data_IF_126030815582
#
_entry.id   IF_126030815582
#
_cell.length_a   1.000
_cell.length_b   1.000
_cell.length_c   1.000
_cell.angle_alpha   90.00
_cell.angle_beta   90.00
_cell.angle_gamma   90.00
#
_symmetry.space_group_name_H-M   'P 1'
#
loop_
_entity.id
_entity.type
_entity.pdbx_description
1 polymer ?
#
# COMPACT_ATOMS: atom_id res chain seq x y z
N UNK A 1 15.98 19.78 21.01
CA UNK A 1 14.77 20.41 20.06
C UNK A 1 14.46 19.15 20.01
N UNK A 2 12.80 18.99 20.47
CA UNK A 2 12.11 17.51 20.50
C UNK A 2 11.40 17.64 19.40
N UNK A 3 11.27 16.54 18.56
CA UNK A 3 11.24 16.35 17.20
C UNK A 3 9.38 16.31 17.38
N UNK A 4 8.29 17.24 17.44
CA UNK A 4 7.15 17.29 16.93
C UNK A 4 6.86 16.54 15.69
N UNK A 5 7.39 16.81 14.70
CA UNK A 5 6.90 16.94 13.42
C UNK A 5 6.84 15.38 13.06
N UNK A 6 8.25 14.50 13.32
CA UNK A 6 8.23 12.91 13.31
C UNK A 6 7.41 12.76 13.83
N UNK A 7 6.83 12.47 15.01
CA UNK A 7 5.92 12.18 16.02
C UNK A 7 4.62 12.24 15.60
N UNK A 8 4.09 13.32 14.93
CA UNK A 8 2.61 13.61 14.35
C UNK A 8 2.56 13.11 13.14
N UNK A 9 4.09 12.79 12.46
CA UNK A 9 4.09 12.81 11.29
C UNK A 9 3.66 10.16 10.95
N UNK A 10 4.25 9.85 12.41
CA UNK A 10 4.32 8.41 12.90
C UNK A 10 3.03 8.37 12.87
N UNK A 11 2.29 8.84 13.92
CA UNK A 11 0.83 8.69 14.05
C UNK A 11 -0.14 8.85 12.79
N UNK A 12 -0.05 10.19 11.87
CA UNK A 12 -0.57 10.30 11.09
C UNK A 12 -0.36 8.89 9.91
N UNK A 13 1.18 8.39 9.26
CA UNK A 13 1.16 7.42 8.33
C UNK A 13 0.89 6.17 9.30
N UNK A 14 0.15 5.95 10.93
CA UNK A 14 -0.04 4.74 11.36
C UNK A 14 -2.06 4.59 11.55
N UNK A 15 -2.12 5.38 11.28
CA UNK A 15 -3.57 5.87 11.41
C UNK A 15 -4.25 5.69 9.78
N UNK A 16 -3.38 5.99 9.02
CA UNK A 16 -3.78 5.91 7.60
C UNK A 16 -3.65 4.45 7.28
N UNK A 17 -2.42 3.86 8.24
CA UNK A 17 -1.93 2.39 7.64
C UNK A 17 -3.16 1.45 8.35
N UNK A 18 -3.44 1.81 9.48
CA UNK A 18 -4.55 0.94 9.93
C UNK A 18 -6.19 0.94 9.40
N UNK A 19 -6.46 2.41 8.67
CA UNK A 19 -7.50 2.58 8.24
C UNK A 19 -7.31 1.98 6.97
N UNK A 20 -6.57 1.65 6.33
CA UNK A 20 -6.27 0.84 4.84
C UNK A 20 -6.69 -0.53 5.21
N UNK A 21 -5.90 -0.73 6.41
CA UNK A 21 -5.73 -2.20 6.93
C UNK A 21 -7.03 -2.75 6.77
N UNK A 22 -8.07 -2.15 7.48
CA UNK A 22 -9.28 -2.25 8.00
C UNK A 22 -10.20 -2.49 7.00
N UNK A 23 -9.83 -1.73 6.14
CA UNK A 23 -11.07 -1.22 4.57
C UNK A 23 -10.46 -2.79 4.11
N UNK A 24 -9.67 -3.06 3.76
CA UNK A 24 -9.19 -4.00 3.53
C UNK A 24 -9.68 -5.16 4.03
N UNK A 25 -9.71 -5.46 4.87
CA UNK A 25 -10.25 -6.73 5.48
C UNK A 25 -11.80 -7.08 5.23
N UNK A 26 -12.46 -5.72 5.78
CA UNK A 26 -14.10 -5.34 5.24
C UNK A 26 -14.07 -5.82 4.25
N UNK A 27 -13.36 -5.14 3.11
CA UNK A 27 -13.98 -5.55 1.34
C UNK A 27 -13.36 -7.68 1.42
N UNK A 28 -12.70 -7.98 1.90
CA UNK A 28 -12.00 -9.16 1.53
C UNK A 28 -13.40 -10.32 2.29
N UNK A 29 -13.82 -9.59 3.57
CA UNK A 29 -14.87 -10.45 5.03
C UNK A 29 -15.99 -10.25 3.99
N UNK A 30 -16.63 -9.44 3.60
CA UNK A 30 -17.27 -8.96 2.78
C UNK A 30 -17.80 -9.71 1.06
N UNK A 31 -16.63 -10.04 0.74
CA UNK A 31 -16.12 -11.06 -0.68
C UNK A 31 -16.58 -12.55 0.16
N UNK A 32 -16.14 -12.72 0.84
CA UNK A 32 -16.28 -14.08 1.53
C UNK A 32 -17.40 -14.52 1.72
N UNK A 33 -18.33 -13.70 2.81
CA UNK A 33 -19.83 -13.96 3.43
C UNK A 33 -20.52 -13.40 2.64
N UNK A 34 -20.78 -12.74 1.12
CA UNK A 34 -21.68 -12.33 0.44
C UNK A 34 -20.95 -12.15 -1.31
N UNK A 35 -22.05 -12.78 -2.11
CA UNK A 35 -21.59 -13.17 -3.61
C UNK A 35 -22.03 -11.57 -4.21
N UNK A 36 -21.53 -10.72 -3.60
CA UNK A 36 -21.92 -9.39 -4.08
C UNK A 36 -20.84 -8.93 -5.15
N UNK A 37 -21.91 -8.56 -6.22
CA UNK A 37 -21.13 -7.80 -7.41
C UNK A 37 -20.39 -6.34 -7.31
N UNK A 38 -20.81 -5.76 -6.27
CA UNK A 38 -19.89 -4.45 -5.71
C UNK A 38 -18.69 -5.14 -4.88
N UNK A 39 -18.96 -5.76 -4.50
CA UNK A 39 -17.52 -6.75 -3.69
C UNK A 39 -16.31 -6.86 -4.56
N UNK A 40 -17.19 -7.65 -5.61
CA UNK A 40 -15.71 -8.13 -6.98
C UNK A 40 -15.34 -6.80 -7.58
N UNK A 41 -15.86 -6.03 -8.29
CA UNK A 41 -15.52 -4.84 -8.55
C UNK A 41 -14.58 -3.95 -7.67
N UNK A 42 -14.76 -3.77 -6.38
CA UNK A 42 -14.06 -3.51 -5.30
C UNK A 42 -13.06 -4.20 -5.21
N UNK A 43 -12.83 -5.41 -4.68
CA UNK A 43 -11.83 -6.40 -5.06
C UNK A 43 -11.04 -6.15 -6.52
N UNK A 44 -11.11 -6.00 -7.50
CA UNK A 44 -10.74 -5.76 -8.79
C UNK A 44 -10.05 -4.41 -8.87
N UNK A 45 -10.78 -3.54 -8.38
CA UNK A 45 -10.16 -1.98 -8.46
C UNK A 45 -9.07 -2.35 -7.26
N UNK A 46 -9.00 -2.66 -5.96
CA UNK A 46 -7.62 -2.82 -5.06
C UNK A 46 -6.77 -2.91 -5.66
N UNK A 47 -7.22 -4.85 -6.32
CA UNK A 47 -5.91 -5.54 -7.00
C UNK A 47 -5.09 -5.16 -7.92
N UNK A 48 -6.48 -3.63 -8.86
CA UNK A 48 -5.50 -3.32 -10.04
C UNK A 48 -3.81 -2.36 -10.00
N UNK A 49 -4.35 -2.02 -8.90
CA UNK A 49 -2.75 -1.32 -8.32
C UNK A 49 -1.66 -1.98 -8.46
N UNK A 50 -1.46 -3.06 -7.40
CA UNK A 50 -0.32 -3.73 -7.41
C UNK A 50 -0.42 -4.67 -8.62
N UNK A 51 -1.29 -5.17 -9.12
CA UNK A 51 -0.92 -6.21 -10.24
C UNK A 51 -0.34 -5.08 -11.36
N UNK A 52 -0.50 -3.96 -11.86
CA UNK A 52 0.24 -2.42 -12.37
C UNK A 52 1.73 -2.98 -12.31
N UNK A 53 2.09 -2.62 -10.51
CA UNK A 53 3.44 -2.90 -10.25
C UNK A 53 4.12 -4.12 -10.76
N UNK A 54 3.60 -4.95 -10.60
CA UNK A 54 4.10 -6.36 -10.67
C UNK A 54 4.20 -6.37 -12.22
N UNK A 55 3.41 -5.88 -13.27
CA UNK A 55 3.46 -5.15 -14.91
C UNK A 55 4.90 -4.65 -15.01
N UNK A 56 4.55 -3.65 -14.53
CA UNK A 56 6.23 -2.81 -14.52
C UNK A 56 7.62 -3.76 -13.78
N UNK A 57 7.50 -3.86 -13.02
CA UNK A 57 8.48 -5.13 -12.23
C UNK A 57 8.87 -6.12 -13.48
N UNK A 58 8.24 -6.73 -13.96
CA UNK A 58 8.35 -7.44 -15.15
C UNK A 58 8.08 -8.96 -14.54
N UNK A 59 7.87 -8.68 -13.02
CA UNK A 59 7.12 -9.88 -12.28
C UNK A 59 6.05 -10.90 -12.52
N UNK A 60 4.97 -10.14 -13.54
CA UNK A 60 3.63 -10.83 -13.78
C UNK A 60 3.74 -11.85 -14.79
N UNK A 61 4.73 -11.91 -15.58
CA UNK A 61 4.69 -13.08 -16.75
C UNK A 61 5.31 -14.02 -15.49
N UNK A 62 6.36 -13.91 -14.89
CA UNK A 62 7.13 -14.98 -14.04
C UNK A 62 5.69 -15.84 -13.31
N UNK A 63 5.12 -14.97 -12.83
CA UNK A 63 4.04 -15.35 -11.50
C UNK A 63 3.35 -16.06 -12.72
N UNK A 64 2.58 -15.57 -13.40
CA UNK A 64 1.63 -16.53 -14.79
C UNK A 64 2.15 -17.44 -15.04
N UNK A 65 3.35 -17.74 -15.44
CA UNK A 65 3.36 -18.97 -16.21
C UNK A 65 3.80 -19.86 -14.98
N UNK A 66 3.99 -19.85 -13.92
CA UNK A 66 4.45 -20.45 -12.85
C UNK A 66 2.70 -21.00 -12.18
N UNK A 67 1.98 -19.73 -12.25
CA UNK A 67 1.15 -20.37 -11.70
C UNK A 67 -0.14 -21.00 -12.96
N UNK A 68 0.25 -20.98 -13.96
CA UNK A 68 -1.03 -21.78 -15.83
C UNK A 68 0.18 -23.14 -15.48
N UNK A 69 1.73 -23.89 -14.66
CA UNK A 69 2.17 -24.75 -14.59
C UNK A 69 2.06 -25.57 -13.65
N UNK A 70 1.08 -25.05 -12.80
CA UNK A 70 0.66 -25.30 -11.53
C UNK A 70 1.26 -25.28 -10.24
N UNK A 71 2.93 -24.61 -10.28
CA UNK A 71 3.73 -24.63 -9.07
C UNK A 71 3.26 -23.34 -8.26
N UNK A 72 1.84 -22.44 -8.42
CA UNK A 72 1.87 -21.44 -7.82
C UNK A 72 0.29 -21.68 -8.11
N UNK A 73 -0.41 -21.77 -6.10
CA UNK A 73 -2.07 -21.88 -6.40
C UNK A 73 -2.46 -20.42 -6.14
N UNK A 74 -3.96 -20.36 -6.23
CA UNK A 74 -4.47 -19.32 -6.17
C UNK A 74 -4.37 -18.62 -5.01
N UNK A 75 -4.08 -19.66 -3.96
CA UNK A 75 -4.27 -18.44 -2.88
C UNK A 75 -2.81 -17.66 -2.54
N UNK A 76 -1.71 -18.62 -2.89
CA UNK A 76 -0.24 -17.93 -3.14
C UNK A 76 -0.07 -16.51 -3.74
N UNK A 77 -0.68 -16.52 -5.01
CA UNK A 77 -0.98 -15.46 -5.61
C UNK A 77 -1.39 -14.55 -4.99
N UNK A 78 -2.52 -14.77 -4.38
CA UNK A 78 -3.35 -13.57 -3.26
C UNK A 78 -2.51 -13.15 -2.13
N UNK A 79 -1.67 -14.03 -1.77
CA UNK A 79 -1.01 -13.50 -0.62
C UNK A 79 -0.07 -12.70 -0.65
N UNK A 80 0.79 -13.26 -2.37
CA UNK A 80 1.76 -12.46 -2.90
C UNK A 80 1.30 -11.05 -2.94
N UNK A 81 0.22 -10.68 -3.73
CA UNK A 81 -0.27 -9.38 -4.31
C UNK A 81 -0.86 -8.69 -2.72
N UNK A 82 -1.39 -9.22 -1.64
CA UNK A 82 -1.20 -8.70 -0.50
C UNK A 82 0.01 -7.98 0.09
N UNK A 83 1.53 -8.98 0.07
CA UNK A 83 1.96 -8.50 0.52
C UNK A 83 2.50 -7.27 -0.26
N UNK A 84 2.63 -7.20 -1.99
CA UNK A 84 3.09 -6.59 -2.58
C UNK A 84 2.13 -4.92 -2.22
N UNK A 85 0.76 -4.93 -1.78
CA UNK A 85 0.32 -3.37 -1.04
C UNK A 85 0.85 -3.05 0.09
N UNK A 86 1.00 -3.74 1.22
CA UNK A 86 1.30 -3.34 2.14
C UNK A 86 2.81 -3.06 1.94
N UNK A 87 3.70 -3.54 0.86
CA UNK A 87 4.81 -2.63 0.52
C UNK A 87 4.77 -1.64 0.08
N UNK A 88 4.03 -1.41 -0.92
CA UNK A 88 3.66 0.15 -1.68
C UNK A 88 3.16 0.78 -0.72
N UNK A 89 2.03 0.89 0.23
CA UNK A 89 1.87 1.81 1.41
C UNK A 89 2.77 1.81 2.07
N UNK A 90 3.70 1.53 2.21
CA UNK A 90 4.57 1.12 3.42
C UNK A 90 5.94 2.73 2.36
N UNK A 91 6.34 2.10 1.59
CA UNK A 91 7.20 3.25 1.08
C UNK A 91 6.22 4.23 0.41
N UNK A 92 5.42 4.76 -0.06
CA UNK A 92 3.99 5.50 0.46
C UNK A 92 4.30 6.55 1.74
N UNK A 93 4.16 5.68 2.43
CA UNK A 93 4.21 6.58 3.86
C UNK A 93 5.76 7.14 4.10
N UNK A 94 6.67 6.11 3.63
CA UNK A 94 8.12 6.58 3.93
C UNK A 94 8.65 8.09 3.26
N UNK A 95 8.09 7.63 1.73
CA UNK A 95 8.03 8.82 1.17
C UNK A 95 7.52 10.46 0.93
N UNK A 96 6.72 10.35 1.72
CA UNK A 96 5.93 11.42 1.79
C UNK A 96 6.36 11.60 2.94
N UNK A 97 6.45 11.00 4.40
CA UNK A 97 6.53 11.61 5.41
C UNK A 97 8.21 12.08 5.42
N UNK A 98 9.39 11.70 4.37
CA UNK A 98 10.40 12.28 4.09
C UNK A 98 10.40 13.55 3.23
N UNK A 99 9.68 13.81 2.12
CA UNK A 99 9.37 15.21 1.43
C UNK A 99 8.76 16.02 2.57
N UNK A 100 8.05 16.08 3.58
CA UNK A 100 7.44 16.65 4.49
C UNK A 100 8.77 16.96 6.00
N UNK A 101 9.50 16.12 6.11
CA UNK A 101 10.85 16.66 6.17
C UNK A 101 11.79 17.52 5.71
N UNK A 102 11.94 17.09 4.50
CA UNK A 102 12.62 18.06 3.54
C UNK A 102 12.03 19.76 3.72
N UNK A 103 10.62 19.98 3.53
CA UNK A 103 10.16 20.85 3.33
C UNK A 103 10.21 21.80 4.90
N UNK A 104 9.81 21.20 5.97
CA UNK A 104 9.81 21.47 7.20
C UNK A 104 11.46 22.20 7.00
N UNK A 105 12.34 21.40 6.68
CA UNK A 105 13.89 22.03 6.76
C UNK A 105 14.32 23.17 6.05
N UNK A 106 13.75 22.87 4.88
CA UNK A 106 13.64 24.89 4.31
C UNK A 106 12.76 25.67 4.70
N UNK A 107 11.90 25.42 5.49
CA UNK A 107 11.25 26.74 6.15
C UNK A 107 12.00 27.28 6.96
N UNK A 108 12.47 26.43 8.20
CA UNK A 108 13.26 26.38 9.14
C UNK A 108 14.65 27.17 9.12
N UNK A 109 15.45 27.05 7.74
CA UNK A 109 16.42 28.05 7.21
C UNK A 109 16.11 28.93 6.70
N UNK A 110 14.66 29.43 6.24
CA UNK A 110 14.28 30.20 5.53
C UNK A 110 13.96 31.44 6.96
N UNK A 111 13.12 30.94 7.85
CA UNK A 111 13.11 32.00 9.20
C UNK A 111 14.37 32.47 9.83
N UNK A 112 15.13 31.39 9.62
CA UNK A 112 16.60 32.39 9.97
C UNK A 112 17.47 33.32 9.43
N UNK A 113 17.22 33.33 7.83
CA UNK A 113 17.50 34.62 7.08
C UNK A 113 16.60 35.78 6.97
N UNK A 114 15.63 35.98 7.73
CA UNK A 114 14.62 36.82 7.47
C UNK A 114 15.03 37.51 9.10
#
# INVERSE_FOLDING_TARGET
>A
MKVPVLRLSLQNATILSVVWLASASLLELARRYGHWRWAEHGVLAVEAFPMRVWDFLGVMPLVREAYFHGELAGWQVRVLLGLTTVLIIAVLAVTVGFGMYLVALRFAERDRTA
#
